data_IF_268713080044
#
_entry.id   IF_268713080044
#
_cell.length_a   1.000
_cell.length_b   1.000
_cell.length_c   1.000
_cell.angle_alpha   90.00
_cell.angle_beta   90.00
_cell.angle_gamma   90.00
#
_symmetry.space_group_name_H-M   'P 1'
#
loop_
_entity.id
_entity.type
_entity.pdbx_description
1 polymer ?
#
# COMPACT_ATOMS: atom_id res chain seq x y z
N UNK A 1 -8.15 -6.69 65.97
CA UNK A 1 -9.48 -5.96 66.24
C UNK A 1 -10.41 -5.52 65.52
N UNK A 2 -11.52 -5.84 65.68
CA UNK A 2 -12.65 -6.10 65.22
C UNK A 2 -13.13 -5.56 63.65
N UNK A 3 -13.08 -6.46 62.62
CA UNK A 3 -14.38 -6.24 61.40
C UNK A 3 -15.59 -6.07 61.83
N UNK A 4 -16.16 -5.00 61.17
CA UNK A 4 -17.68 -4.43 60.82
C UNK A 4 -17.73 -4.70 59.71
N UNK A 5 -18.91 -5.35 59.30
CA UNK A 5 -19.94 -4.93 58.14
C UNK A 5 -20.51 -4.18 57.57
N UNK A 6 -20.50 -4.15 56.23
CA UNK A 6 -21.33 -2.87 55.26
C UNK A 6 -22.42 -3.59 55.00
N UNK A 7 -23.92 -3.45 55.01
CA UNK A 7 -24.82 -3.96 54.71
C UNK A 7 -25.21 -3.51 53.42
N UNK A 8 -25.77 -4.09 52.46
CA UNK A 8 -26.19 -3.57 51.06
C UNK A 8 -27.43 -3.51 51.02
N UNK A 9 -28.18 -1.89 50.80
CA UNK A 9 -29.68 -1.67 50.93
C UNK A 9 -30.10 -1.70 49.92
N UNK A 10 -31.05 -2.98 49.15
CA UNK A 10 -31.87 -2.89 48.07
C UNK A 10 -32.98 -2.07 48.09
N UNK A 11 -33.06 -0.80 47.23
CA UNK A 11 -34.45 -0.11 47.07
C UNK A 11 -35.51 -0.72 45.68
N UNK A 12 -36.82 -0.74 45.68
CA UNK A 12 -37.40 -1.46 44.76
C UNK A 12 -37.84 -0.21 43.68
N UNK A 13 -37.32 -0.37 42.69
CA UNK A 13 -37.76 0.79 41.67
C UNK A 13 -38.94 0.46 40.55
N UNK A 14 -40.28 1.41 41.61
CA UNK A 14 -41.51 1.01 40.65
C UNK A 14 -41.39 1.21 38.75
N UNK A 15 -42.20 0.40 38.37
CA UNK A 15 -42.04 1.00 36.49
C UNK A 15 -43.41 1.56 36.62
N UNK A 16 -42.99 2.74 36.37
CA UNK A 16 -44.55 3.99 36.05
C UNK A 16 -44.53 3.85 34.68
N UNK A 17 -45.79 2.80 33.61
CA UNK A 17 -46.12 3.09 32.56
C UNK A 17 -46.95 4.79 32.12
N UNK A 18 -46.49 5.62 31.19
CA UNK A 18 -47.29 6.23 30.77
C UNK A 18 -48.34 5.68 29.10
N UNK A 19 -49.73 5.65 29.54
CA UNK A 19 -50.34 5.73 28.14
C UNK A 19 -50.44 7.20 27.96
N UNK A 20 -50.51 7.72 26.63
CA UNK A 20 -51.42 8.63 26.18
C UNK A 20 -50.91 8.69 24.58
N UNK A 21 -51.69 8.47 23.83
CA UNK A 21 -51.92 9.22 22.24
C UNK A 21 -51.15 10.16 21.82
N UNK A 22 -50.50 9.94 20.91
CA UNK A 22 -50.21 11.07 19.82
C UNK A 22 -49.87 10.35 18.56
N UNK A 23 -50.95 10.80 17.49
CA UNK A 23 -51.00 10.47 16.45
C UNK A 23 -49.58 10.27 15.61
N UNK A 24 -49.45 9.33 14.53
CA UNK A 24 -48.70 9.93 13.50
C UNK A 24 -49.04 9.39 12.16
N UNK A 25 -49.18 9.92 10.99
CA UNK A 25 -49.74 9.48 9.99
C UNK A 25 -49.55 8.47 9.08
N UNK A 26 -50.68 7.83 8.77
CA UNK A 26 -50.36 6.71 7.60
C UNK A 26 -49.25 6.82 6.25
N UNK A 27 -48.63 6.38 5.72
CA UNK A 27 -48.17 6.55 4.30
C UNK A 27 -49.04 5.61 3.47
N UNK A 28 -49.39 6.37 2.59
CA UNK A 28 -50.64 5.76 1.60
C UNK A 28 -49.73 5.51 -0.01
N UNK A 29 -49.22 3.99 -0.06
CA UNK A 29 -48.61 4.28 -1.86
C UNK A 29 -49.74 4.90 -3.09
N UNK A 30 -50.60 5.61 -2.96
CA UNK A 30 -51.69 5.77 -3.95
C UNK A 30 -51.40 7.10 -4.25
N UNK A 31 -50.20 8.19 -3.34
CA UNK A 31 -50.33 9.36 -3.68
C UNK A 31 -48.86 9.78 -5.01
N UNK A 32 -48.85 9.50 -6.25
CA UNK A 32 -48.39 10.06 -7.79
C UNK A 32 -49.41 9.37 -8.46
N UNK A 33 -50.27 9.97 -8.78
CA UNK A 33 -50.40 10.78 -9.82
C UNK A 33 -51.25 11.80 -10.11
N UNK A 34 -51.40 12.31 -11.33
CA UNK A 34 -51.38 13.93 -11.40
C UNK A 34 -51.33 15.23 -11.33
N UNK A 35 -50.33 15.43 -12.06
CA UNK A 35 -49.98 17.47 -12.60
C UNK A 35 -48.99 16.99 -13.61
N UNK A 36 -49.30 17.98 -14.56
CA UNK A 36 -49.46 17.69 -15.83
C UNK A 36 -48.40 17.97 -16.72
N UNK A 37 -48.44 17.85 -18.38
CA UNK A 37 -47.78 17.53 -19.34
C UNK A 37 -47.67 18.82 -19.94
N UNK A 38 -46.54 19.82 -20.76
CA UNK A 38 -47.13 20.74 -22.24
C UNK A 38 -46.44 19.81 -22.90
N UNK A 39 -47.04 20.74 -24.25
CA UNK A 39 -47.11 19.66 -25.60
C UNK A 39 -46.04 19.59 -26.58
N UNK A 40 -45.76 19.32 -27.30
CA UNK A 40 -45.24 18.75 -28.55
C UNK A 40 -44.81 19.24 -29.34
N UNK A 41 -43.58 20.21 -29.82
CA UNK A 41 -43.43 20.55 -31.09
C UNK A 41 -42.62 20.16 -32.45
N UNK A 42 -42.85 19.90 -33.18
CA UNK A 42 -42.00 18.73 -34.08
C UNK A 42 -40.81 19.62 -34.91
N UNK A 43 -39.65 19.09 -34.97
CA UNK A 43 -38.83 19.16 -36.56
C UNK A 43 -37.61 18.17 -36.82
N UNK A 44 -37.91 17.60 -37.56
CA UNK A 44 -36.98 16.35 -38.16
C UNK A 44 -35.70 16.15 -37.87
N UNK A 45 -35.29 15.16 -38.17
CA UNK A 45 -33.65 14.89 -38.52
C UNK A 45 -33.01 15.39 -39.88
N UNK A 46 -31.89 15.52 -40.51
CA UNK A 46 -31.71 14.87 -41.66
C UNK A 46 -30.40 14.34 -41.95
N UNK A 47 -31.41 13.72 -42.97
CA UNK A 47 -30.35 12.75 -43.25
C UNK A 47 -28.87 12.51 -43.72
N UNK A 48 -28.22 11.77 -43.23
CA UNK A 48 -26.72 11.32 -44.29
C UNK A 48 -26.93 11.47 -45.83
N UNK A 49 -26.28 12.66 -46.04
CA UNK A 49 -25.96 12.23 -47.67
C UNK A 49 -24.78 12.52 -48.01
N UNK A 50 -23.79 12.10 -48.57
CA UNK A 50 -22.39 11.96 -49.11
C UNK A 50 -21.96 13.06 -49.50
N UNK A 51 -20.91 13.27 -49.40
CA UNK A 51 -19.76 14.32 -50.25
C UNK A 51 -18.10 12.98 -49.82
N UNK A 52 -17.62 13.05 -51.13
CA UNK A 52 -16.87 12.05 -51.37
C UNK A 52 -15.53 12.17 -50.41
N UNK A 53 -14.25 11.54 -50.56
CA UNK A 53 -12.88 11.69 -50.16
C UNK A 53 -12.29 12.69 -51.26
N UNK A 54 -12.04 13.98 -50.80
CA UNK A 54 -10.77 14.50 -51.37
C UNK A 54 -9.98 14.99 -49.80
N UNK A 55 -9.49 14.06 -49.48
CA UNK A 55 -8.18 14.49 -48.19
C UNK A 55 -6.77 14.63 -48.92
N UNK A 56 -6.11 15.42 -49.38
CA UNK A 56 -4.85 15.49 -49.24
C UNK A 56 -4.05 15.35 -48.31
N UNK A 57 -3.01 14.38 -49.08
CA UNK A 57 -2.07 13.90 -48.23
C UNK A 57 -0.82 14.74 -47.88
N UNK A 58 -0.59 15.63 -46.80
CA UNK A 58 0.86 16.25 -46.39
C UNK A 58 1.43 15.09 -45.87
N UNK A 59 2.57 14.70 -46.70
CA UNK A 59 3.60 13.85 -46.51
C UNK A 59 4.56 14.95 -44.97
N UNK A 60 4.20 14.27 -43.75
CA UNK A 60 5.23 14.86 -42.77
C UNK A 60 4.90 13.38 -41.73
N UNK A 61 6.31 12.99 -41.30
CA UNK A 61 6.19 12.20 -40.37
C UNK A 61 5.34 11.88 -39.05
N UNK A 62 4.91 11.13 -38.83
CA UNK A 62 4.50 10.74 -37.50
C UNK A 62 5.09 11.02 -36.48
N UNK A 63 5.35 11.24 -35.72
CA UNK A 63 6.67 11.40 -34.77
C UNK A 63 6.43 10.29 -33.89
N UNK A 64 6.50 9.02 -33.88
CA UNK A 64 6.07 7.41 -33.35
C UNK A 64 6.45 7.52 -31.48
N UNK A 65 7.36 8.39 -31.55
CA UNK A 65 8.00 8.26 -30.00
C UNK A 65 7.20 9.11 -29.47
N UNK A 66 6.60 10.32 -29.48
CA UNK A 66 5.63 11.09 -28.88
C UNK A 66 4.33 10.25 -28.21
N UNK A 67 3.60 9.63 -29.16
CA UNK A 67 2.08 8.66 -28.63
C UNK A 67 3.01 7.91 -27.86
N UNK A 68 4.01 7.28 -28.30
CA UNK A 68 4.47 6.17 -27.14
C UNK A 68 4.61 6.58 -25.75
N UNK A 69 5.17 7.75 -25.43
CA UNK A 69 5.94 8.57 -24.48
C UNK A 69 4.26 8.76 -23.66
N UNK A 70 3.73 9.43 -24.41
CA UNK A 70 1.91 9.82 -23.56
C UNK A 70 1.50 8.40 -23.10
N UNK A 71 1.11 7.28 -24.00
CA UNK A 71 0.66 6.37 -23.57
C UNK A 71 1.41 5.25 -22.28
N UNK A 72 2.69 5.72 -22.29
CA UNK A 72 3.28 4.92 -21.39
C UNK A 72 3.56 5.98 -19.98
N UNK A 73 3.79 7.30 -20.13
CA UNK A 73 3.55 8.21 -18.80
C UNK A 73 1.83 7.84 -18.40
N UNK A 74 0.95 7.77 -18.91
CA UNK A 74 -0.78 7.53 -18.43
C UNK A 74 -0.83 6.06 -18.25
N UNK A 75 0.08 4.82 -18.53
CA UNK A 75 0.05 3.30 -17.92
C UNK A 75 0.52 3.60 -16.48
N UNK A 76 1.94 4.45 -16.47
CA UNK A 76 2.39 4.80 -14.87
C UNK A 76 1.69 5.54 -13.60
N UNK A 77 0.60 6.29 -14.48
CA UNK A 77 -0.08 6.85 -13.29
C UNK A 77 -1.26 6.41 -12.73
N UNK A 78 -1.74 5.27 -12.47
CA UNK A 78 -2.93 4.57 -12.20
C UNK A 78 -2.47 2.98 -12.12
N UNK A 79 -1.36 2.52 -11.65
CA UNK A 79 -1.02 1.10 -11.78
C UNK A 79 -0.23 1.73 -11.29
N UNK A 80 -0.55 0.57 -9.24
CA UNK A 80 1.08 0.61 -8.12
C UNK A 80 2.15 0.24 -8.54
N UNK A 81 3.29 0.96 -8.58
CA UNK A 81 4.59 0.90 -8.94
C UNK A 81 4.96 -0.46 -7.97
N UNK A 82 5.51 -2.04 -8.10
CA UNK A 82 5.93 -3.07 -7.43
C UNK A 82 7.26 -2.83 -7.99
N UNK A 83 8.33 -2.47 -6.89
CA UNK A 83 9.50 -2.22 -7.04
C UNK A 83 10.58 -3.77 -6.59
N UNK A 84 10.74 -4.74 -6.83
CA UNK A 84 11.50 -5.98 -6.06
C UNK A 84 12.54 -6.20 -6.65
N UNK A 85 13.70 -5.86 -5.01
CA UNK A 85 15.11 -6.12 -4.79
C UNK A 85 15.63 -7.49 -4.40
N UNK A 86 17.11 -7.92 -4.48
CA UNK A 86 16.84 -9.43 -3.95
C UNK A 86 16.93 -9.18 -2.38
N UNK A 87 17.18 -8.50 -1.44
CA UNK A 87 17.51 -8.27 -0.18
C UNK A 87 16.74 -7.55 0.20
N UNK A 88 16.50 -7.13 1.49
CA UNK A 88 15.66 -5.77 1.98
C UNK A 88 17.13 -4.72 2.57
N UNK A 89 18.41 -4.88 2.22
CA UNK A 89 19.26 -3.93 2.10
C UNK A 89 19.53 -3.33 1.05
N UNK A 90 19.37 -4.06 0.07
CA UNK A 90 18.70 -3.34 -1.76
C UNK A 90 17.59 -2.82 -1.73
N UNK A 91 16.20 -3.08 -1.08
CA UNK A 91 15.21 -2.61 -1.20
C UNK A 91 15.04 -1.11 -0.39
N UNK A 92 15.88 -1.20 0.98
CA UNK A 92 15.83 -0.05 1.74
C UNK A 92 17.19 0.76 1.04
N UNK A 93 18.03 0.51 0.53
CA UNK A 93 18.75 1.09 -0.32
C UNK A 93 18.09 1.97 -1.18
N UNK A 94 17.43 1.15 -2.11
CA UNK A 94 16.51 1.98 -3.05
C UNK A 94 15.14 3.10 -2.99
N UNK A 95 14.39 3.24 -1.64
CA UNK A 95 13.76 4.14 -0.81
C UNK A 95 14.78 4.66 -0.53
N UNK A 96 15.35 4.66 0.01
CA UNK A 96 16.72 5.90 1.14
C UNK A 96 17.02 6.90 -0.64
N UNK A 97 17.53 6.17 -1.82
CA UNK A 97 18.41 7.16 -2.80
C UNK A 97 17.28 7.55 -3.75
N UNK A 98 15.78 7.16 -3.67
CA UNK A 98 14.45 7.20 -3.60
C UNK A 98 13.99 8.81 -3.17
N UNK A 99 13.86 9.14 -1.86
CA UNK A 99 14.22 9.81 -0.66
C UNK A 99 14.97 11.16 -1.09
N UNK A 100 16.15 11.19 -1.26
CA UNK A 100 17.26 12.16 -1.49
C UNK A 100 16.88 12.43 -2.85
N UNK A 101 16.32 11.83 -3.90
CA UNK A 101 16.55 12.17 -5.22
C UNK A 101 15.04 13.04 -5.53
N UNK A 102 13.74 12.69 -4.37
CA UNK A 102 12.77 13.75 -4.33
C UNK A 102 12.80 15.09 -3.68
N UNK A 103 13.93 14.80 -2.02
CA UNK A 103 14.23 16.41 -1.78
C UNK A 103 15.44 16.95 -2.61
N UNK A 104 16.34 16.44 -3.37
CA UNK A 104 16.77 17.41 -4.32
C UNK A 104 16.38 17.89 -5.43
N UNK A 105 15.43 16.92 -5.72
CA UNK A 105 14.77 17.35 -7.28
C UNK A 105 13.53 18.75 -6.98
N UNK A 106 12.94 18.08 -5.10
CA UNK A 106 12.07 19.58 -5.06
C UNK A 106 12.21 21.03 -4.78
N UNK A 107 13.88 20.48 -4.14
CA UNK A 107 14.90 21.70 -3.73
C UNK A 107 14.49 22.79 -2.87
N UNK A 108 13.37 22.54 -1.39
CA UNK A 108 13.12 22.32 -0.64
C UNK A 108 13.87 23.94 0.05
N UNK A 109 12.71 25.08 0.40
CA UNK A 109 13.27 26.37 1.10
C UNK A 109 12.63 26.70 2.32
N UNK A 110 12.80 27.19 2.98
CA UNK A 110 11.64 27.68 4.23
C UNK A 110 10.54 28.06 4.22
N UNK A 111 10.49 28.73 3.39
CA UNK A 111 9.19 28.83 2.88
C UNK A 111 7.89 27.81 1.79
N UNK A 112 9.23 26.62 1.58
CA UNK A 112 8.93 25.53 0.84
C UNK A 112 9.43 24.51 1.26
N UNK A 113 9.18 23.76 2.53
CA UNK A 113 9.89 22.97 3.04
C UNK A 113 9.44 21.46 1.74
N UNK A 114 10.31 20.43 2.60
CA UNK A 114 9.67 19.28 2.10
C UNK A 114 9.05 18.68 3.05
N UNK A 115 7.52 18.10 3.08
CA UNK A 115 6.75 17.31 3.69
C UNK A 115 7.11 15.92 3.97
N UNK A 116 7.63 15.10 4.46
CA UNK A 116 7.81 14.16 5.34
C UNK A 116 6.81 12.75 6.19
N UNK A 117 6.13 12.11 5.60
CA UNK A 117 5.52 11.16 6.39
C UNK A 117 6.42 10.12 6.71
N UNK A 118 6.59 9.86 8.19
CA UNK A 118 7.61 8.88 8.69
C UNK A 118 7.23 7.41 9.03
N UNK A 119 7.51 6.08 9.29
CA UNK A 119 7.24 5.13 9.76
C UNK A 119 8.16 5.02 11.05
N UNK A 120 7.77 4.10 12.10
CA UNK A 120 8.39 3.45 12.86
C UNK A 120 8.56 1.29 12.69
N UNK A 121 9.44 0.91 13.24
CA UNK A 121 9.37 -0.06 13.98
C UNK A 121 10.85 -1.17 12.74
N UNK A 122 11.11 -1.79 12.47
CA UNK A 122 12.35 -2.63 12.32
C UNK A 122 12.83 -2.08 9.96
N UNK A 123 11.15 -2.49 9.83
CA UNK A 123 11.48 -2.40 8.34
C UNK A 123 12.11 -0.94 7.87
N UNK A 124 11.67 0.29 8.13
CA UNK A 124 12.70 1.76 8.11
C UNK A 124 13.92 1.73 8.50
N UNK A 125 14.54 1.14 9.86
CA UNK A 125 15.79 1.25 9.94
C UNK A 125 17.02 1.12 9.17
N UNK A 126 17.13 0.28 8.24
CA UNK A 126 17.75 0.30 7.16
C UNK A 126 17.79 0.99 6.59
N UNK A 127 16.76 1.97 6.14
CA UNK A 127 16.41 3.36 5.28
C UNK A 127 16.92 4.39 6.20
N UNK A 128 16.90 4.41 7.33
CA UNK A 128 17.32 5.82 8.29
C UNK A 128 18.92 5.33 8.38
N UNK A 129 18.98 4.68 8.45
CA UNK A 129 21.09 3.92 8.61
C UNK A 129 21.20 4.86 7.05
N UNK A 130 20.76 4.44 5.65
CA UNK A 130 21.21 5.18 4.28
C UNK A 130 21.23 6.65 4.50
N UNK A 131 20.22 7.06 4.91
CA UNK A 131 19.63 8.39 5.00
C UNK A 131 20.82 9.44 5.41
N UNK A 132 20.80 8.97 6.99
CA UNK A 132 21.71 9.16 7.97
C UNK A 132 23.44 9.48 7.30
N UNK A 133 23.82 8.29 6.51
CA UNK A 133 25.34 7.73 5.99
C UNK A 133 25.61 9.03 4.97
N UNK A 134 24.19 8.99 4.34
CA UNK A 134 24.41 10.31 3.09
C UNK A 134 24.27 11.45 3.70
N UNK A 135 23.68 11.58 4.61
CA UNK A 135 23.76 13.36 5.11
C UNK A 135 24.95 13.18 5.51
N UNK A 136 25.82 12.40 6.85
CA UNK A 136 27.29 12.68 7.14
C UNK A 136 28.26 12.89 5.84
N UNK A 137 27.93 12.52 4.78
CA UNK A 137 29.10 12.57 3.37
C UNK A 137 28.51 13.94 2.57
N UNK A 138 27.61 14.45 3.13
CA UNK A 138 26.83 16.10 2.50
C UNK A 138 26.15 16.11 1.19
N UNK A 139 25.86 14.60 0.91
CA UNK A 139 25.02 14.22 -0.34
C UNK A 139 23.77 15.17 -0.01
N UNK A 140 23.00 15.21 1.38
CA UNK A 140 21.89 15.58 1.45
C UNK A 140 21.89 16.30 2.69
N UNK A 141 20.37 17.51 2.66
CA UNK A 141 20.53 17.96 4.01
C UNK A 141 19.18 18.07 4.48
N UNK A 142 18.68 18.24 5.59
CA UNK A 142 17.14 17.96 5.96
C UNK A 142 16.35 19.18 6.71
N UNK A 143 17.41 20.35 6.74
CA UNK A 143 17.20 21.02 7.59
C UNK A 143 15.83 22.33 7.06
N UNK A 144 15.54 22.39 5.36
CA UNK A 144 14.34 22.31 5.11
C UNK A 144 13.08 21.22 4.57
N UNK A 145 13.24 19.81 5.41
CA UNK A 145 12.15 18.94 5.72
C UNK A 145 11.72 18.93 7.05
N UNK A 146 10.23 19.17 6.60
CA UNK A 146 8.91 19.04 7.48
C UNK A 146 8.68 17.29 8.02
N UNK A 147 9.22 17.00 9.15
CA UNK A 147 8.42 15.71 9.28
C UNK A 147 6.93 15.59 9.79
N UNK A 148 6.70 13.94 10.00
CA UNK A 148 5.35 13.72 10.62
C UNK A 148 5.10 11.91 10.58
N UNK A 149 5.02 11.93 11.83
CA UNK A 149 5.24 10.41 12.34
C UNK A 149 3.60 9.82 11.97
N UNK A 150 4.03 8.47 11.61
CA UNK A 150 2.29 7.97 12.14
C UNK A 150 1.73 8.00 13.31
N UNK A 151 2.45 7.59 13.89
CA UNK A 151 1.64 7.26 15.57
C UNK A 151 2.27 7.40 16.52
N UNK A 152 2.07 7.55 17.69
CA UNK A 152 2.64 7.05 19.04
C UNK A 152 1.84 6.48 20.39
N UNK A 153 2.02 5.61 21.32
CA UNK A 153 1.35 4.85 21.88
C UNK A 153 1.11 6.09 23.09
N UNK A 154 -0.48 5.83 23.58
CA UNK A 154 -0.78 6.59 24.77
C UNK A 154 0.00 6.32 26.25
N UNK A 155 -0.19 7.59 26.67
CA UNK A 155 0.71 7.12 28.21
C UNK A 155 1.45 6.51 28.28
N UNK A 156 2.16 6.24 27.19
CA UNK A 156 4.08 6.00 27.26
C UNK A 156 5.08 7.38 27.94
N UNK A 157 5.43 7.49 28.54
CA UNK A 157 7.00 8.46 29.03
C UNK A 157 7.46 8.74 27.24
N UNK A 158 7.38 9.78 27.13
CA UNK A 158 8.12 10.49 25.69
C UNK A 158 9.88 10.34 25.95
N UNK A 159 10.34 10.08 26.73
CA UNK A 159 11.56 9.49 26.83
C UNK A 159 12.03 7.99 27.27
N UNK A 160 10.71 7.17 27.15
CA UNK A 160 10.51 5.96 27.26
C UNK A 160 11.23 4.87 26.26
N UNK A 161 12.20 4.41 26.56
CA UNK A 161 13.30 3.45 25.20
C UNK A 161 12.23 3.19 23.81
N UNK A 162 10.87 2.76 24.41
CA UNK A 162 10.15 2.17 23.15
C UNK A 162 9.26 2.81 23.06
N UNK A 163 8.86 4.18 23.74
CA UNK A 163 8.64 5.27 22.87
C UNK A 163 8.74 5.30 21.14
N UNK A 164 7.81 5.95 20.56
CA UNK A 164 8.65 6.17 19.21
C UNK A 164 9.06 7.94 18.92
N UNK A 165 8.92 8.57 20.01
CA UNK A 165 9.84 9.62 20.06
C UNK A 165 10.95 9.24 20.02
N UNK A 166 11.72 8.11 21.20
CA UNK A 166 12.77 7.66 21.49
C UNK A 166 13.33 6.57 20.38
N UNK A 167 12.19 5.87 20.20
CA UNK A 167 12.88 5.41 18.17
C UNK A 167 13.61 6.34 17.24
N UNK A 168 12.47 7.28 17.32
CA UNK A 168 12.94 7.98 15.89
C UNK A 168 14.44 9.03 16.44
N UNK A 169 14.26 9.59 17.46
CA UNK A 169 15.67 10.16 17.89
C UNK A 169 16.73 9.27 17.87
N UNK A 170 16.85 7.97 18.59
CA UNK A 170 17.46 7.20 18.04
C UNK A 170 18.12 6.55 16.83
N UNK A 171 17.39 6.65 15.70
CA UNK A 171 17.50 5.64 14.89
C UNK A 171 17.75 7.08 13.30
N UNK A 172 17.37 7.98 13.63
CA UNK A 172 17.23 9.54 12.35
C UNK A 172 17.26 10.62 13.09
N UNK A 173 16.46 11.52 13.77
CA UNK A 173 16.65 12.69 14.12
C UNK A 173 17.64 13.43 14.56
N UNK A 174 18.14 12.55 15.86
CA UNK A 174 19.86 13.03 16.40
C UNK A 174 21.54 13.30 15.33
N UNK A 175 20.80 12.13 13.96
CA UNK A 175 21.99 11.81 13.13
C UNK A 175 21.91 12.97 12.15
N UNK A 176 20.88 13.90 11.92
CA UNK A 176 20.62 14.46 10.92
C UNK A 176 20.35 16.43 11.22
N UNK A 177 20.57 16.98 10.17
CA UNK A 177 20.18 18.50 10.16
C UNK A 177 18.62 18.77 10.25
N UNK A 178 17.98 18.03 10.61
CA UNK A 178 16.72 18.41 10.62
C UNK A 178 16.34 19.21 12.05
N UNK A 179 15.36 20.37 11.73
CA UNK A 179 15.45 21.41 13.25
C UNK A 179 14.51 20.56 14.04
N UNK A 180 14.12 21.17 15.26
CA UNK A 180 13.31 20.24 15.91
C UNK A 180 11.83 20.88 15.86
N UNK A 181 12.31 22.21 15.45
CA UNK A 181 10.33 22.90 15.63
C UNK A 181 9.74 22.20 14.26
N UNK A 182 10.56 21.22 13.21
CA UNK A 182 9.86 20.78 12.31
C UNK A 182 9.63 19.03 12.40
N UNK A 183 10.05 19.20 13.78
CA UNK A 183 9.64 17.26 14.48
C UNK A 183 8.09 17.56 14.49
N UNK A 184 6.92 16.83 13.77
CA UNK A 184 6.31 16.27 14.72
C UNK A 184 5.92 14.97 14.66
N UNK A 185 5.30 14.37 16.39
CA UNK A 185 5.43 13.26 16.74
C UNK A 185 3.65 13.21 17.13
N UNK A 186 2.62 12.72 17.21
CA UNK A 186 1.72 12.47 18.12
C UNK A 186 2.16 12.73 19.57
N UNK A 187 1.68 13.40 20.61
CA UNK A 187 1.32 13.59 21.68
C UNK A 187 0.68 12.44 22.57
N UNK A 188 1.03 10.98 22.58
CA UNK A 188 0.32 9.94 23.47
C UNK A 188 0.19 10.66 24.79
N UNK A 189 0.46 11.68 25.67
CA UNK A 189 0.09 11.98 26.85
C UNK A 189 -0.60 13.37 26.78
N UNK A 190 -1.63 13.61 25.84
CA UNK A 190 -2.47 15.11 25.75
C UNK A 190 -3.12 14.73 26.91
N UNK A 191 -3.74 15.83 27.30
CA UNK A 191 -5.15 16.00 28.66
C UNK A 191 -6.18 15.21 27.46
N UNK A 192 -6.33 16.05 26.10
CA UNK A 192 -7.15 15.46 25.26
C UNK A 192 -6.91 14.88 23.83
N UNK A 193 -7.08 13.41 23.72
CA UNK A 193 -6.09 12.73 22.98
C UNK A 193 -6.96 13.21 21.49
N UNK A 194 -8.18 13.26 21.25
CA UNK A 194 -9.55 13.71 20.09
C UNK A 194 -8.50 15.27 19.90
N UNK A 195 -8.36 16.32 20.74
CA UNK A 195 -8.07 17.66 19.90
C UNK A 195 -6.35 17.91 19.58
N UNK A 196 -5.76 16.86 20.04
CA UNK A 196 -4.26 16.37 20.23
C UNK A 196 -4.61 15.80 17.97
N UNK A 197 -5.54 14.62 17.68
CA UNK A 197 -5.30 14.01 16.99
C UNK A 197 -5.78 15.10 15.91
N UNK A 198 -6.57 16.15 15.99
CA UNK A 198 -7.62 17.28 15.08
C UNK A 198 -6.28 18.22 14.99
N UNK A 199 -5.74 18.76 15.95
CA UNK A 199 -5.00 19.58 15.77
C UNK A 199 -3.30 18.87 15.29
N UNK A 200 -3.29 17.46 14.81
CA UNK A 200 -2.13 17.33 13.74
C UNK A 200 -2.18 17.07 12.52
N UNK A 201 -4.07 17.16 12.26
CA UNK A 201 -4.20 17.19 10.49
C UNK A 201 -4.25 18.51 10.45
N UNK A 202 -5.18 19.52 11.51
CA UNK A 202 -4.61 20.99 10.92
C UNK A 202 -3.04 21.51 11.19
N UNK A 203 -2.36 21.42 11.45
CA UNK A 203 -0.36 20.88 11.28
C UNK A 203 -0.12 19.91 9.96
N UNK A 204 -0.86 19.54 9.20
CA UNK A 204 -0.33 18.38 8.29
C UNK A 204 -1.01 19.70 7.20
N UNK A 205 -1.88 20.00 7.14
CA UNK A 205 -2.84 20.90 5.96
C UNK A 205 -2.09 22.51 6.19
N UNK A 206 -1.48 23.03 7.34
CA UNK A 206 -1.24 24.28 7.50
C UNK A 206 0.33 24.22 6.87
N UNK A 207 1.03 23.20 6.90
CA UNK A 207 2.45 23.02 5.91
C UNK A 207 2.04 22.62 4.25
N UNK A 208 0.62 22.42 3.77
CA UNK A 208 0.11 22.28 2.82
C UNK A 208 0.04 20.83 1.84
N UNK A 209 0.06 19.84 2.89
CA UNK A 209 0.18 18.04 2.77
C UNK A 209 1.60 17.38 2.75
N UNK A 210 1.09 16.32 2.81
CA UNK A 210 2.25 15.32 2.91
C UNK A 210 3.13 15.32 1.85
N UNK A 211 4.29 15.77 1.32
CA UNK A 211 5.00 15.39 -0.29
C UNK A 211 5.03 13.74 -0.63
N UNK A 212 5.65 12.84 0.34
CA UNK A 212 5.71 11.46 0.50
C UNK A 212 5.71 11.07 1.96
N UNK A 213 4.90 10.17 1.66
CA UNK A 213 4.16 9.63 3.39
C UNK A 213 5.11 7.98 2.83
N UNK A 214 6.81 8.20 3.90
CA UNK A 214 6.73 6.20 3.88
C UNK A 214 6.16 6.06 4.95
N UNK A 215 5.82 4.87 4.29
CA UNK A 215 5.34 3.45 5.36
C UNK A 215 5.46 2.33 5.53
N UNK A 216 5.27 0.98 6.04
CA UNK A 216 5.73 -0.25 6.33
C UNK A 216 3.96 -0.54 6.34
N UNK A 217 4.20 -1.93 6.76
CA UNK A 217 2.91 -3.08 6.97
C UNK A 217 3.18 -4.01 7.58
N UNK A 218 1.84 -4.13 8.53
CA UNK A 218 2.02 -5.50 9.19
C UNK A 218 1.53 -6.84 8.67
N UNK A 219 1.64 -7.85 9.20
CA UNK A 219 1.38 -9.24 9.05
C UNK A 219 0.21 -9.27 8.56
N UNK A 220 -1.05 -8.42 9.41
CA UNK A 220 -2.21 -8.44 9.02
C UNK A 220 -2.63 -6.91 7.87
N UNK A 221 -1.40 -7.12 7.07
CA UNK A 221 -2.17 -5.50 6.30
C UNK A 221 -2.28 -4.15 6.69
N UNK A 222 -2.33 -4.52 8.04
CA UNK A 222 -2.25 -2.92 8.51
C UNK A 222 -1.19 -1.55 8.26
N UNK A 223 -1.51 -0.65 7.81
CA UNK A 223 -0.81 0.51 7.82
C UNK A 223 -1.28 1.47 9.34
N UNK A 224 0.55 1.91 9.84
CA UNK A 224 0.40 2.36 11.22
C UNK A 224 -0.43 1.41 12.06
N UNK A 225 -1.35 2.35 13.11
CA UNK A 225 -2.21 1.31 13.54
C UNK A 225 -3.60 1.41 13.39
N UNK A 226 -3.55 1.02 12.02
CA UNK A 226 -4.95 0.92 11.59
C UNK A 226 -5.04 -0.48 11.18
N UNK A 227 -5.70 -0.76 12.37
CA UNK A 227 -5.74 -2.39 11.83
C UNK A 227 -6.98 -3.09 10.98
N UNK A 228 -7.04 -4.57 11.19
CA UNK A 228 -8.10 -4.79 10.38
C UNK A 228 -9.51 -4.45 10.78
N UNK A 229 -10.43 -4.06 9.68
CA UNK A 229 -11.75 -3.11 9.95
C UNK A 229 -11.68 -1.92 10.33
N UNK A 230 -10.31 -1.42 10.20
CA UNK A 230 -10.34 0.76 9.98
C UNK A 230 -10.81 0.86 9.16
N UNK A 231 -11.75 1.64 9.21
CA UNK A 231 -12.19 2.83 8.05
C UNK A 231 -11.23 3.09 6.77
N UNK A 232 -11.68 2.90 5.73
CA UNK A 232 -10.53 3.26 4.66
C UNK A 232 -10.61 4.69 4.42
N UNK A 233 -11.48 5.39 5.18
CA UNK A 233 -11.97 6.87 5.10
C UNK A 233 -11.83 7.30 6.60
N UNK A 234 -10.88 6.74 7.00
CA UNK A 234 -9.97 7.26 8.64
C UNK A 234 -9.46 8.50 8.65
N UNK A 235 -9.81 8.95 9.60
CA UNK A 235 -8.32 10.47 9.88
C UNK A 235 -7.59 10.01 11.45
N UNK A 236 -7.00 10.65 11.59
CA UNK A 236 -6.25 10.82 12.72
C UNK A 236 -6.55 10.48 14.01
N UNK A 237 -7.02 9.45 14.99
CA UNK A 237 -7.70 9.12 15.64
C UNK A 237 -6.85 8.21 17.11
N UNK A 238 -7.38 8.41 18.28
CA UNK A 238 -7.16 7.31 19.26
C UNK A 238 -7.27 5.75 18.18
N UNK A 239 -6.47 5.02 19.33
CA UNK A 239 -6.69 3.41 18.78
C UNK A 239 -6.31 2.36 19.57
N UNK A 240 -7.89 1.49 19.98
CA UNK A 240 -7.03 0.44 20.87
C UNK A 240 -6.48 -0.64 20.12
N UNK A 241 -4.89 -1.25 20.26
CA UNK A 241 -4.40 -2.30 20.09
C UNK A 241 -5.36 -3.86 19.93
N UNK A 242 -5.11 -4.16 19.08
CA UNK A 242 -5.61 -5.30 18.82
C UNK A 242 -4.89 -6.20 19.69
N UNK A 243 -5.33 -7.39 20.33
CA UNK A 243 -4.45 -8.65 20.90
C UNK A 243 -3.11 -9.23 20.27
N UNK A 244 -3.17 -9.28 19.18
CA UNK A 244 -2.53 -9.94 18.22
C UNK A 244 -0.99 -8.88 17.77
N UNK A 245 -1.50 -7.21 18.29
CA UNK A 245 -0.18 -6.06 17.71
C UNK A 245 0.09 -6.06 19.63
N UNK A 246 -0.32 -6.47 20.17
CA UNK A 246 0.18 -6.65 22.06
C UNK A 246 0.91 -7.40 21.94
N UNK A 247 0.31 -8.83 21.51
CA UNK A 247 1.56 -10.10 21.41
C UNK A 247 3.21 -9.66 20.63
N UNK A 248 2.50 -8.72 19.52
CA UNK A 248 3.82 -8.92 18.63
C UNK A 248 4.56 -7.62 19.35
N UNK A 249 3.97 -6.86 19.59
CA UNK A 249 4.80 -5.78 20.50
C UNK A 249 5.56 -6.03 21.96
N UNK A 250 4.98 -6.87 22.74
CA UNK A 250 5.08 -7.35 23.97
C UNK A 250 6.96 -7.33 24.20
N UNK A 251 7.63 -8.06 22.52
CA UNK A 251 9.07 -8.49 22.97
C UNK A 251 9.60 -7.36 23.32
N UNK A 252 9.14 -6.12 22.88
CA UNK A 252 10.02 -4.61 23.23
C UNK A 252 9.82 -4.53 24.51
N UNK A 253 8.74 -4.96 25.31
CA UNK A 253 8.37 -4.71 26.77
C UNK A 253 8.71 -5.68 27.55
N UNK A 254 9.97 -6.23 27.33
CA UNK A 254 10.07 -7.56 28.93
C UNK A 254 10.02 -8.58 27.94
N UNK A 255 8.99 -9.30 27.02
CA UNK A 255 7.79 -9.83 26.89
C UNK A 255 6.94 -9.74 28.08
N UNK A 256 6.15 -8.92 28.34
CA UNK A 256 5.21 -8.70 29.20
C UNK A 256 3.65 -7.88 28.91
N UNK A 257 2.80 -8.71 28.48
CA UNK A 257 1.96 -8.02 27.88
C UNK A 257 1.56 -6.86 28.77
N UNK A 258 1.42 -7.10 30.12
CA UNK A 258 0.55 -6.11 30.73
C UNK A 258 1.70 -4.50 30.45
N UNK A 259 2.96 -4.31 30.22
CA UNK A 259 3.64 -3.31 30.01
C UNK A 259 3.16 -2.77 28.81
N UNK A 260 2.91 -3.54 27.99
CA UNK A 260 2.37 -2.90 26.47
C UNK A 260 1.33 -1.59 26.44
N UNK A 261 1.23 -0.92 25.77
CA UNK A 261 0.23 0.47 25.79
C UNK A 261 -1.00 -0.29 25.18
N UNK A 262 -2.15 -0.23 25.92
CA UNK A 262 -3.02 -0.98 25.11
C UNK A 262 -3.99 0.10 24.01
N UNK A 263 -3.82 1.65 23.90
CA UNK A 263 -3.79 2.72 23.60
C UNK A 263 -3.08 3.12 22.17
N UNK A 264 -2.83 3.26 20.83
CA UNK A 264 -2.23 4.46 20.47
C UNK A 264 -2.86 5.73 19.74
N UNK A 265 -2.49 6.95 19.31
CA UNK A 265 -2.80 7.84 18.12
C UNK A 265 -2.12 7.62 17.11
N UNK A 266 -3.11 7.60 16.18
CA UNK A 266 -2.66 6.69 14.65
C UNK A 266 -3.00 7.99 13.84
N UNK A 267 -2.27 8.17 12.94
CA UNK A 267 -3.21 8.91 11.37
C UNK A 267 -4.00 8.33 11.10
N UNK A 268 -5.25 8.61 10.14
CA UNK A 268 -6.00 7.44 9.27
C UNK A 268 -5.58 7.05 8.33
N UNK A 269 -5.91 6.25 7.51
CA UNK A 269 -5.92 5.44 6.19
C UNK A 269 -6.00 6.89 5.10
N UNK A 270 -6.82 7.63 5.29
CA UNK A 270 -7.33 8.83 4.26
C UNK A 270 -6.09 9.88 4.76
N UNK A 271 -5.63 9.77 6.06
CA UNK A 271 -4.30 10.78 6.60
C UNK A 271 -3.52 10.93 5.25
N UNK A 272 -2.83 9.46 5.18
CA UNK A 272 -2.02 8.33 5.03
C UNK A 272 -2.03 8.68 3.01
N UNK A 273 -3.37 8.41 2.33
CA UNK A 273 -3.98 8.89 0.89
C UNK A 273 -4.11 9.83 0.21
N UNK A 274 -4.23 11.38 1.57
CA UNK A 274 -3.82 12.10 0.82
C UNK A 274 -2.73 12.97 1.16
N UNK A 275 -1.32 12.41 0.80
CA UNK A 275 -0.29 12.56 0.94
C UNK A 275 0.02 12.30 -1.27
N UNK A 276 0.53 13.52 -1.59
CA UNK A 276 1.11 13.31 -3.01
C UNK A 276 1.43 12.14 -3.17
N UNK A 277 2.98 11.52 -2.98
CA UNK A 277 3.07 10.43 -2.80
C UNK A 277 3.30 9.43 -1.62
N UNK A 278 2.69 8.35 -1.90
CA UNK A 278 2.73 7.38 -0.74
C UNK A 278 4.04 6.02 -1.33
N UNK A 279 5.30 5.35 -0.78
CA UNK A 279 5.89 4.73 -1.12
C UNK A 279 6.37 3.64 0.65
N UNK A 280 5.86 2.30 0.29
CA UNK A 280 5.65 1.57 1.20
C UNK A 280 6.63 0.27 1.28
N UNK A 281 7.60 0.10 2.08
CA UNK A 281 8.45 -0.78 2.25
C UNK A 281 7.82 -2.15 2.67
N UNK A 282 8.44 -3.00 1.98
CA UNK A 282 7.87 -4.52 3.02
C UNK A 282 9.18 -6.08 2.76
N UNK A 283 9.67 -6.05 3.68
CA UNK A 283 10.69 -7.14 3.49
C UNK A 283 10.47 -8.34 4.52
N UNK A 284 10.80 -9.16 3.87
CA UNK A 284 10.53 -10.88 4.61
C UNK A 284 9.67 -11.65 4.09
N UNK A 285 9.62 -12.98 4.10
CA UNK A 285 8.61 -13.95 4.10
C UNK A 285 7.25 -14.05 4.76
N UNK A 286 7.70 -13.28 6.27
CA UNK A 286 6.01 -13.38 7.06
C UNK A 286 5.27 -11.99 6.55
N UNK A 287 5.23 -11.25 5.49
CA UNK A 287 4.49 -10.03 4.85
C UNK A 287 4.29 -10.46 3.96
N UNK A 288 4.68 -11.84 2.87
CA UNK A 288 3.76 -12.37 1.81
C UNK A 288 2.57 -12.12 1.47
N UNK A 289 1.65 -12.72 2.24
CA UNK A 289 0.43 -12.86 2.65
C UNK A 289 0.15 -11.28 2.49
N UNK A 290 0.53 -10.79 3.39
CA UNK A 290 -0.14 -9.32 3.55
C UNK A 290 0.23 -8.29 2.25
N UNK A 291 1.07 -8.52 1.48
CA UNK A 291 1.26 -8.36 -0.48
C UNK A 291 0.62 -8.54 -0.38
N UNK A 292 0.48 -9.79 -1.45
CA UNK A 292 -0.91 -10.64 -1.61
C UNK A 292 -2.20 -9.96 -1.78
N UNK A 293 -2.63 -10.10 -0.85
CA UNK A 293 -3.92 -9.40 -0.12
C UNK A 293 -4.09 -7.77 -0.97
N UNK A 294 -3.02 -7.04 -0.58
CA UNK A 294 -3.11 -5.72 -0.87
C UNK A 294 -3.03 -5.51 -2.36
N UNK A 295 -2.31 -6.17 -3.07
CA UNK A 295 -1.72 -5.95 -4.50
C UNK A 295 -3.03 -6.73 -5.41
N UNK A 296 -3.05 -8.00 -5.05
CA UNK A 296 -4.12 -9.47 -6.29
C UNK A 296 -5.34 -8.81 -5.29
N UNK A 297 -5.45 -9.05 -4.17
CA UNK A 297 -6.63 -9.06 -3.40
C UNK A 297 -7.50 -7.80 -4.07
N UNK A 298 -8.84 -7.69 -3.47
CA UNK A 298 -9.56 -5.99 -4.10
C UNK A 298 -9.65 -5.20 -2.44
N UNK A 299 -9.51 -4.30 -2.86
CA UNK A 299 -9.65 -3.08 -1.62
C UNK A 299 -10.76 -3.54 -0.39
N UNK A 300 -10.17 -3.72 0.59
CA UNK A 300 -10.63 -4.27 1.38
C UNK A 300 -10.51 -4.00 3.02
N UNK A 301 -11.19 -3.21 4.09
CA UNK A 301 -10.39 -2.89 5.17
C UNK A 301 -10.41 -3.77 6.02
N UNK A 302 -9.97 -4.94 5.92
CA UNK A 302 -9.43 -6.14 6.78
C UNK A 302 -7.76 -5.87 6.35
N UNK A 303 -7.75 -5.47 5.41
CA UNK A 303 -6.35 -5.31 4.83
C UNK A 303 -6.15 -3.78 4.49
N UNK A 304 -6.00 -3.38 5.40
CA UNK A 304 -6.26 -1.89 5.57
C UNK A 304 -4.77 -1.28 3.56
N UNK A 305 -3.77 -1.56 3.75
CA UNK A 305 -2.80 -1.22 2.88
C UNK A 305 -3.66 -1.72 1.46
N UNK A 306 -4.31 -2.31 1.34
CA UNK A 306 -5.11 -2.45 0.23
C UNK A 306 -6.37 -1.46 -0.67
N UNK A 307 -6.20 -0.03 0.35
CA UNK A 307 -6.55 1.10 -0.04
C UNK A 307 -6.00 1.85 -1.36
N UNK A 308 -4.55 1.26 -0.96
CA UNK A 308 -3.49 2.28 -1.87
C UNK A 308 -3.60 2.11 -3.48
N UNK A 309 -4.22 1.08 -4.09
CA UNK A 309 -5.11 0.78 -5.21
C UNK A 309 -5.23 1.87 -5.57
N UNK A 310 -5.98 2.61 -5.10
CA UNK A 310 -6.80 3.93 -5.28
C UNK A 310 -5.97 5.32 -5.24
N UNK A 311 -5.06 5.27 -4.72
CA UNK A 311 -3.76 6.11 -4.86
C UNK A 311 -3.55 6.93 -5.85
N UNK A 312 -3.43 7.97 -6.40
CA UNK A 312 -2.68 7.83 -8.00
C UNK A 312 -1.17 7.78 -8.34
N UNK A 313 -0.02 7.90 -7.05
CA UNK A 313 1.12 7.48 -6.93
C UNK A 313 1.49 6.53 -6.08
N UNK A 314 1.29 5.95 -6.32
CA UNK A 314 1.65 4.41 -4.78
C UNK A 314 3.24 3.76 -5.45
N UNK A 315 3.84 3.99 -4.66
CA UNK A 315 5.20 2.79 -4.83
C UNK A 315 5.30 1.91 -3.83
N UNK A 316 5.41 0.94 -4.30
CA UNK A 316 6.16 -0.32 -3.29
C UNK A 316 7.47 -1.22 -3.46
N UNK A 317 8.21 -1.14 -2.40
CA UNK A 317 9.31 -2.00 -2.78
C UNK A 317 9.37 -2.99 -1.57
N UNK A 318 9.86 -4.11 -2.48
CA UNK A 318 10.10 -5.41 -1.43
C UNK A 318 11.60 -5.97 -2.03
N UNK A 319 11.72 -6.92 -0.86
CA UNK A 319 12.63 -7.78 -1.13
C UNK A 319 11.70 -9.52 -1.48
N UNK A 320 12.44 -9.92 -2.64
CA UNK A 320 12.22 -11.72 -2.87
C UNK A 320 11.36 -12.33 -1.67
N UNK A 321 12.14 -12.21 -0.97
CA UNK A 321 11.42 -13.02 0.34
C UNK A 321 9.33 -12.53 0.31
N UNK A 322 9.68 -11.48 0.31
CA UNK A 322 8.23 -10.72 0.69
C UNK A 322 7.44 -11.49 -0.61
N UNK A 323 7.73 -11.30 -1.45
CA UNK A 323 6.96 -11.79 -3.03
C UNK A 323 6.66 -13.17 -2.80
N UNK A 324 6.84 -14.41 -2.12
CA UNK A 324 6.52 -15.39 -2.03
C UNK A 324 4.92 -16.07 -2.08
N UNK A 325 4.01 -15.30 -2.09
CA UNK A 325 3.12 -15.57 -1.99
C UNK A 325 2.02 -14.85 -2.88
N UNK A 326 3.09 -14.00 -3.95
CA UNK A 326 2.48 -13.34 -5.40
C UNK A 326 2.56 -14.64 -6.56
N UNK A 327 1.89 -14.07 -7.51
CA UNK A 327 1.30 -15.16 -8.89
C UNK A 327 2.83 -14.97 -9.68
N UNK A 328 3.43 -16.03 -9.92
CA UNK A 328 4.32 -15.78 -10.76
C UNK A 328 4.03 -14.32 -12.06
N UNK A 329 3.41 -14.33 -12.40
CA UNK A 329 2.28 -13.50 -13.80
C UNK A 329 2.75 -12.36 -13.06
N UNK A 330 2.43 -11.98 -12.10
CA UNK A 330 2.23 -10.69 -10.99
C UNK A 330 3.81 -10.30 -10.93
N UNK A 331 4.57 -11.24 -10.49
CA UNK A 331 6.21 -10.86 -10.32
C UNK A 331 7.04 -10.36 -11.74
N UNK A 332 6.64 -11.46 -12.44
CA UNK A 332 7.34 -11.33 -13.95
C UNK A 332 6.44 -9.79 -15.00
N UNK A 333 5.82 -9.74 -14.65
CA UNK A 333 4.79 -8.12 -15.09
C UNK A 333 5.44 -6.94 -14.67
N UNK A 334 5.57 -7.18 -13.22
CA UNK A 334 6.14 -6.09 -12.17
C UNK A 334 7.93 -5.59 -12.79
N UNK A 335 8.43 -6.72 -12.76
CA UNK A 335 10.27 -6.95 -13.29
C UNK A 335 10.30 -6.82 -15.04
N UNK A 336 9.26 -6.88 -15.65
CA UNK A 336 10.01 -6.21 -16.81
C UNK A 336 9.09 -5.16 -17.20
N UNK A 337 8.22 -4.09 -16.42
CA UNK A 337 8.08 -2.84 -16.41
C UNK A 337 9.41 -1.86 -15.76
N UNK A 338 9.63 -2.73 -14.75
CA UNK A 338 11.09 -1.90 -14.20
C UNK A 338 12.08 -1.87 -15.05
N UNK A 339 12.59 -3.56 -15.75
CA UNK A 339 13.56 -3.36 -16.62
C UNK A 339 13.16 -2.00 -18.15
N UNK A 340 12.19 -1.63 -18.54
CA UNK A 340 11.52 -1.33 -19.64
C UNK A 340 12.12 0.34 -19.50
N UNK A 341 11.48 0.70 -18.30
CA UNK A 341 11.43 1.84 -17.82
C UNK A 341 13.05 2.03 -17.69
N UNK A 342 13.73 1.30 -17.27
CA UNK A 342 15.47 1.67 -17.14
C UNK A 342 16.28 1.95 -18.37
N UNK A 343 15.38 0.79 -19.59
CA UNK A 343 16.07 0.59 -20.24
C UNK A 343 15.64 1.71 -22.02
N UNK A 344 14.60 2.63 -21.10
CA UNK A 344 14.47 3.60 -22.06
C UNK A 344 14.78 5.15 -21.45
N UNK A 345 14.69 5.05 -19.66
CA UNK A 345 15.55 6.17 -19.03
C UNK A 345 14.05 6.90 -18.84
N UNK A 346 12.96 6.31 -18.47
CA UNK A 346 11.63 6.40 -18.12
C UNK A 346 11.60 6.87 -16.43
N UNK A 347 11.61 7.72 -16.12
CA UNK A 347 11.82 7.78 -14.35
C UNK A 347 10.18 8.52 -14.33
N UNK A 348 9.50 8.46 -13.49
CA UNK A 348 7.87 9.02 -13.10
C UNK A 348 8.23 10.45 -13.12
N UNK A 349 7.97 11.33 -13.73
CA UNK A 349 7.25 12.82 -13.33
C UNK A 349 6.28 12.80 -12.86
N UNK A 350 6.59 13.39 -10.97
CA UNK A 350 5.26 13.87 -10.77
C UNK A 350 5.00 15.54 -11.31
N UNK A 351 3.26 15.19 -11.35
CA UNK A 351 2.80 16.77 -11.25
C UNK A 351 3.23 17.50 -10.74
N UNK A 352 3.38 18.96 -10.94
CA UNK A 352 3.88 20.07 -10.07
C UNK A 352 3.17 20.69 -9.32
N UNK A 353 1.51 20.53 -9.81
CA UNK A 353 0.46 20.63 -8.86
C UNK A 353 -0.89 19.65 -8.43
N UNK A 354 -1.44 20.18 -7.35
CA UNK A 354 -1.88 18.68 -7.25
C UNK A 354 -3.40 18.30 -8.11
N UNK A 355 -3.64 18.59 -9.07
CA UNK A 355 -4.79 19.16 -9.62
C UNK A 355 -4.57 19.49 -11.47
N UNK A 356 -3.24 19.44 -11.87
CA UNK A 356 -3.07 19.89 -12.83
C UNK A 356 -2.77 18.06 -13.75
N UNK A 357 -3.70 18.52 -14.49
CA UNK A 357 -3.62 17.08 -15.21
C UNK A 357 -2.61 17.48 -16.67
N UNK A 358 -1.88 18.42 -16.56
CA UNK A 358 -1.29 18.83 -17.72
C UNK A 358 0.53 19.42 -17.10
N UNK A 359 1.49 18.85 -17.44
CA UNK A 359 2.64 18.92 -17.36
C UNK A 359 3.07 19.60 -18.78
N UNK A 360 2.98 20.98 -18.93
CA UNK A 360 4.23 21.20 -20.24
C UNK A 360 5.11 20.64 -20.05
N UNK A 361 5.99 20.35 -20.60
CA UNK A 361 7.31 19.57 -20.28
C UNK A 361 7.47 18.57 -20.25
N UNK A 362 8.09 17.80 -21.47
CA UNK A 362 8.74 16.75 -21.88
C UNK A 362 9.81 16.24 -21.07
N UNK A 363 9.69 14.79 -20.40
CA UNK A 363 10.90 14.25 -20.17
C UNK A 363 12.02 14.80 -19.11
N UNK A 364 12.61 14.32 -18.03
CA UNK A 364 13.77 14.60 -17.55
C UNK A 364 14.81 13.78 -19.03
N UNK A 365 15.42 14.58 -19.57
CA UNK A 365 16.81 14.44 -20.47
C UNK A 365 17.95 12.99 -19.72
N UNK A 366 18.07 12.21 -20.04
CA UNK A 366 18.97 11.34 -19.78
C UNK A 366 20.05 11.78 -19.22
N UNK A 367 21.20 11.56 -18.45
CA UNK A 367 22.16 11.70 -18.42
C UNK A 367 23.44 10.75 -19.07
N UNK A 368 23.81 11.95 -20.23
CA UNK A 368 24.66 11.93 -21.29
C UNK A 368 25.53 10.35 -21.23
N UNK A 369 25.25 9.34 -21.54
CA UNK A 369 25.61 8.22 -21.84
C UNK A 369 25.24 7.46 -22.96
N UNK A 370 26.27 7.21 -24.04
CA UNK A 370 25.89 6.42 -25.51
C UNK A 370 24.41 6.11 -25.84
N UNK A 371 24.43 6.61 -27.20
CA UNK A 371 22.81 5.90 -27.91
C UNK A 371 23.72 5.15 -29.27
N UNK A 372 22.90 4.01 -29.13
CA UNK A 372 22.97 2.90 -29.82
C UNK A 372 21.51 2.74 -29.95
N UNK A 373 21.10 2.99 -31.82
CA UNK A 373 20.03 2.73 -31.96
C UNK A 373 19.33 1.57 -31.67
N UNK A 374 18.10 1.98 -31.88
CA UNK A 374 17.28 0.77 -31.25
C UNK A 374 16.55 -0.05 -32.28
N UNK A 375 16.66 -1.21 -32.43
CA UNK A 375 16.04 -1.71 -33.61
C UNK A 375 14.65 -2.89 -32.75
N UNK A 376 13.57 -2.56 -32.45
CA UNK A 376 12.64 -3.67 -32.23
C UNK A 376 11.97 -4.54 -32.92
N UNK A 377 12.67 -5.59 -32.48
CA UNK A 377 12.41 -7.21 -32.94
C UNK A 377 11.20 -7.74 -31.91
N UNK A 378 10.44 -7.19 -32.19
CA UNK A 378 9.06 -8.03 -31.75
C UNK A 378 9.29 -9.74 -32.80
N UNK A 379 8.99 -10.80 -31.12
CA UNK A 379 8.92 -12.05 -31.85
C UNK A 379 7.98 -12.45 -32.72
N UNK A 380 7.47 -12.53 -34.07
CA UNK A 380 6.35 -12.82 -34.40
C UNK A 380 5.56 -14.13 -33.95
N UNK A 381 4.96 -14.13 -32.83
CA UNK A 381 4.14 -15.23 -33.11
C UNK A 381 3.55 -15.50 -34.20
N UNK A 382 3.68 -16.75 -34.85
CA UNK A 382 2.90 -17.34 -35.56
C UNK A 382 1.26 -17.48 -34.93
N UNK A 383 0.14 -16.60 -35.50
CA UNK A 383 -0.98 -16.68 -35.24
C UNK A 383 -1.51 -17.68 -36.15
N UNK A 384 -1.06 -18.86 -36.93
CA UNK A 384 -1.41 -19.83 -38.06
C UNK A 384 -2.26 -20.55 -36.89
N UNK A 385 -4.15 -20.37 -37.19
CA UNK A 385 -5.35 -21.35 -36.29
C UNK A 385 -4.51 -22.62 -36.20
N UNK A 386 -4.02 -22.85 -34.93
CA UNK A 386 -4.32 -24.32 -34.46
C UNK A 386 -5.44 -25.03 -34.65
N UNK A 387 -6.09 -26.01 -35.56
CA UNK A 387 -7.02 -26.51 -35.33
C UNK A 387 -7.74 -26.29 -33.81
N UNK A 388 -8.47 -26.04 -33.61
CA UNK A 388 -9.11 -26.89 -32.47
C UNK A 388 -9.09 -28.18 -32.43
N UNK A 389 -8.98 -29.21 -31.20
CA UNK A 389 -8.93 -30.27 -30.94
C UNK A 389 -10.16 -30.62 -31.25
N UNK A 390 -10.39 -31.83 -31.56
CA UNK A 390 -11.77 -32.23 -32.23
C UNK A 390 -12.22 -33.08 -30.90
N UNK A 391 -13.22 -33.08 -29.74
CA UNK A 391 -13.22 -33.73 -29.41
C UNK A 391 -14.27 -35.38 -29.58
N UNK A 392 -13.59 -35.72 -29.09
CA UNK A 392 -14.38 -37.21 -29.31
C UNK A 392 -14.92 -37.54 -28.24
N UNK A 393 -16.73 -38.29 -28.50
CA UNK A 393 -17.48 -38.71 -27.90
C UNK A 393 -16.92 -39.80 -26.67
N UNK A 394 -17.79 -39.29 -25.14
CA UNK A 394 -17.41 -39.88 -24.03
C UNK A 394 -17.63 -41.65 -24.39
N UNK A 395 -18.38 -42.37 -25.55
CA UNK A 395 -18.02 -43.58 -25.57
C UNK A 395 -16.70 -44.48 -26.35
N UNK A 396 -15.98 -44.11 -25.74
CA UNK A 396 -14.59 -44.26 -26.67
C UNK A 396 -13.43 -44.62 -25.24
N UNK A 397 -13.84 -44.53 -23.98
CA UNK A 397 -12.97 -44.73 -22.83
C UNK A 397 -13.95 -46.02 -21.99
N UNK A 398 -14.14 -46.72 -22.77
CA UNK A 398 -14.68 -48.20 -22.03
C UNK A 398 -14.00 -49.26 -22.66
N UNK A 399 -13.04 -49.39 -22.93
CA UNK A 399 -11.85 -50.34 -23.40
C UNK A 399 -10.49 -50.74 -22.75
N UNK A 400 -9.88 -49.77 -22.43
CA UNK A 400 -8.86 -49.83 -21.88
C UNK A 400 -8.55 -50.39 -20.28
N UNK A 401 -9.76 -50.24 -19.23
CA UNK A 401 -9.47 -50.54 -17.83
C UNK A 401 -9.68 -52.32 -18.15
N UNK A 402 -10.28 -52.71 -18.95
CA UNK A 402 -9.70 -54.39 -18.86
C UNK A 402 -8.14 -54.96 -19.41
N UNK A 403 -7.19 -53.86 -19.88
CA UNK A 403 -6.11 -54.16 -20.27
C UNK A 403 -5.17 -54.28 -19.15
N UNK A 404 -4.95 -52.88 -18.30
CA UNK A 404 -4.63 -53.21 -17.00
C UNK A 404 -4.40 -53.84 -15.89
N UNK A 405 -5.82 -54.31 -15.89
CA UNK A 405 -6.18 -55.43 -14.60
C UNK A 405 -6.07 -56.91 -14.61
N UNK A 406 -5.24 -57.31 -15.98
CA UNK A 406 -4.93 -58.01 -16.51
C UNK A 406 -2.95 -58.39 -15.86
N UNK A 407 -2.74 -56.86 -15.79
CA UNK A 407 -1.16 -56.77 -15.65
C UNK A 407 -0.76 -56.80 -14.46
N UNK A 408 -1.68 -56.74 -13.71
CA UNK A 408 -1.45 -56.13 -11.65
C UNK A 408 -1.84 -57.61 -11.07
N UNK A 409 -1.46 -58.84 -12.00
CA UNK A 409 -1.56 -60.03 -11.04
C UNK A 409 -0.82 -61.15 -11.15
N UNK A 410 1.16 -60.55 -11.26
CA UNK A 410 2.11 -61.32 -11.29
C UNK A 410 3.12 -61.00 -10.03
N UNK A 411 2.90 -59.89 -9.09
CA UNK A 411 3.69 -59.69 -8.04
C UNK A 411 3.86 -59.95 -6.86
N UNK A 412 2.66 -60.46 -6.49
CA UNK A 412 2.76 -61.37 -5.11
C UNK A 412 3.41 -62.04 -5.29
N UNK A 413 5.21 -62.45 -4.93
CA UNK A 413 5.93 -63.22 -4.41
C UNK A 413 7.06 -62.41 -4.18
N UNK A 414 7.61 -61.92 -2.53
CA UNK A 414 8.46 -62.12 -2.55
C UNK A 414 8.48 -61.65 -0.86
N UNK A 415 8.90 -62.27 -0.17
CA UNK A 415 8.97 -61.92 1.69
C UNK A 415 9.86 -61.29 2.27
N UNK A 416 9.65 -60.55 3.17
CA UNK A 416 10.45 -59.82 4.26
C UNK A 416 11.72 -59.97 4.62
N UNK A 417 12.32 -58.94 4.93
CA UNK A 417 13.43 -59.27 6.50
C UNK A 417 13.99 -57.89 6.25
N UNK A 418 14.56 -57.43 7.60
CA UNK A 418 14.30 -56.15 8.50
C UNK A 418 15.35 -55.38 8.56
N UNK A 419 15.31 -53.88 8.72
CA UNK A 419 16.16 -52.80 8.86
C UNK A 419 17.17 -53.45 9.78
N UNK A 420 18.59 -52.42 9.71
CA UNK A 420 19.19 -52.63 10.37
C UNK A 420 19.46 -50.53 10.29
N UNK A 421 20.18 -50.53 11.61
CA UNK A 421 20.19 -49.11 12.35
C UNK A 421 21.94 -48.96 11.99
N UNK A 422 22.27 -47.83 11.72
CA UNK A 422 23.19 -47.01 11.78
C UNK A 422 23.53 -46.46 13.00
N UNK A 423 24.58 -46.83 14.16
CA UNK A 423 25.00 -45.43 15.39
C UNK A 423 26.38 -44.93 14.77
N UNK A 424 26.35 -43.88 15.58
CA UNK A 424 27.72 -43.01 15.97
C UNK A 424 28.58 -43.77 15.87
N UNK A 425 29.85 -43.58 15.32
CA UNK A 425 31.45 -43.35 16.56
C UNK A 425 32.10 -42.59 15.76
N UNK A 426 32.83 -42.32 16.68
CA UNK A 426 34.14 -41.05 16.43
C UNK A 426 35.43 -41.91 16.81
N UNK A 427 36.21 -40.62 16.38
CA UNK A 427 37.78 -41.20 16.17
C UNK A 427 38.66 -41.71 15.57
N UNK A 428 39.65 -41.08 14.68
CA UNK A 428 40.65 -42.07 13.81
C UNK A 428 40.94 -41.12 12.81
#
# INVERSE_FOLDING_TARGET
MHHAPFTIHHSPFTIHRPTSHRDFPHWDPRAARDTPRPEKSSRCAPTLRQLGPELAVPAGGVCVSGALALACATIHRTAPRLIIRDDPHAASKYIADYIIERIKTFNPTAERPFVLGLPTGSSPVLIYQHLVQRHKVGEISFRNVVTFNMDEYVGIPRDHPESYHSFMYKHFFSHVDVKPDNINILNGNARDLELECHNYEEKIKAVGGIELFLGGIGPDGHIAFNEPGSSLKSRTRVKTLAYDTILANSRFFGNNLDQVPRMALTVGVQTVLDAREVVIIITGAHKALALQRCIEGGVNHMWTLSSLQSHPHPMIVVDEDATLELQVKTVRYFKSIEMVATELGFRQKLPRKRDSLIDEGTLLVPARNQAHGISLTVPQQDISRSASPVFEPMSARLSDEDAKAKAMQSWDAIEDQPSVRMSARVAG
#
